data_IF_847907360099
#
_entry.id   IF_847907360099
#
_cell.length_a   1.000
_cell.length_b   1.000
_cell.length_c   1.000
_cell.angle_alpha   90.00
_cell.angle_beta   90.00
_cell.angle_gamma   90.00
#
_symmetry.space_group_name_H-M   'P 1'
#
loop_
_entity.id
_entity.type
_entity.pdbx_description
1 polymer ?
#
# COMPACT_ATOMS: atom_id res chain seq x y z
N UNK A 1 -4.38 11.93 6.79
CA UNK A 1 -5.61 11.36 6.83
C UNK A 1 -6.06 10.39 7.66
N UNK A 2 -7.45 11.16 8.83
CA UNK A 2 -7.82 10.66 9.58
C UNK A 2 -8.85 9.15 8.87
N UNK A 3 -8.40 8.39 8.76
CA UNK A 3 -9.31 7.18 8.16
C UNK A 3 -10.09 6.61 9.76
N UNK A 4 -11.48 5.86 9.28
CA UNK A 4 -12.30 5.74 10.29
C UNK A 4 -11.91 4.74 9.60
N UNK A 5 -12.04 3.71 11.47
CA UNK A 5 -12.02 2.42 11.51
C UNK A 5 -13.28 1.68 10.85
N UNK A 6 -12.92 0.85 9.84
CA UNK A 6 -14.49 -0.37 9.59
C UNK A 6 -14.43 -1.00 10.78
N UNK A 7 -15.37 -2.05 10.00
CA UNK A 7 -15.67 -3.24 10.71
C UNK A 7 -15.02 -4.13 10.17
N UNK A 8 -14.82 -5.52 11.03
CA UNK A 8 -13.95 -6.73 10.74
C UNK A 8 -14.97 -7.40 9.40
N UNK A 9 -14.28 -7.43 8.47
CA UNK A 9 -15.33 -8.78 7.78
C UNK A 9 -15.99 -9.71 7.89
N UNK A 10 -14.87 -10.67 8.68
CA UNK A 10 -15.43 -11.71 9.39
C UNK A 10 -16.39 -11.91 10.43
N UNK A 11 -16.16 -11.02 11.56
CA UNK A 11 -17.05 -11.13 12.62
C UNK A 11 -17.68 -9.88 13.14
N UNK A 12 -18.07 -9.21 12.27
CA UNK A 12 -18.31 -7.66 12.05
C UNK A 12 -17.79 -6.84 12.96
N UNK A 13 -17.34 -6.99 14.09
CA UNK A 13 -16.75 -6.54 15.76
C UNK A 13 -15.64 -4.99 15.07
N UNK A 14 -16.01 -4.27 15.63
CA UNK A 14 -15.30 -2.98 15.83
C UNK A 14 -13.85 -3.02 15.38
N UNK A 15 -12.78 -3.07 14.82
CA UNK A 15 -11.85 -2.46 14.30
C UNK A 15 -11.05 -1.34 15.36
N UNK A 16 -10.11 -1.13 16.02
CA UNK A 16 -9.01 -0.39 16.12
C UNK A 16 -8.18 0.10 15.34
N UNK A 17 -7.06 1.06 15.17
CA UNK A 17 -6.04 1.47 14.83
C UNK A 17 -4.78 1.02 15.45
N UNK A 18 -4.09 0.31 14.60
CA UNK A 18 -3.17 -0.10 14.91
C UNK A 18 -2.04 0.59 14.71
N UNK A 19 -1.24 1.09 15.38
CA UNK A 19 -0.19 2.22 15.43
C UNK A 19 1.16 1.49 14.46
N UNK A 20 1.32 0.48 14.88
CA UNK A 20 2.57 -0.06 14.00
C UNK A 20 2.25 0.01 12.52
N UNK A 21 3.08 1.29 11.70
CA UNK A 21 2.93 1.57 10.24
C UNK A 21 4.06 1.27 10.28
N UNK A 22 4.23 0.17 9.63
CA UNK A 22 5.64 0.09 7.86
C UNK A 22 5.29 1.18 6.86
N UNK A 23 6.31 2.38 6.82
CA UNK A 23 6.14 2.69 6.11
C UNK A 23 5.60 2.17 3.90
N UNK A 24 5.14 2.86 3.17
CA UNK A 24 5.21 1.85 2.03
C UNK A 24 5.36 2.89 1.17
N UNK A 25 6.80 2.25 0.49
CA UNK A 25 7.31 3.25 -0.97
C UNK A 25 6.54 3.39 -2.04
N UNK A 26 5.79 4.18 -2.07
CA UNK A 26 5.17 3.91 -3.52
C UNK A 26 6.51 4.77 -5.08
N UNK A 27 6.08 4.36 -5.83
CA UNK A 27 7.01 5.03 -7.03
C UNK A 27 7.14 6.48 -7.15
N UNK A 28 8.00 6.93 -7.73
CA UNK A 28 8.45 8.16 -8.10
C UNK A 28 6.90 8.96 -9.26
N UNK A 29 6.57 9.40 -8.39
CA UNK A 29 5.27 10.47 -9.27
C UNK A 29 5.76 11.35 -10.07
N UNK A 30 6.04 11.56 -11.45
CA UNK A 30 6.44 12.17 -12.52
C UNK A 30 5.56 13.71 -12.31
N UNK A 31 6.41 14.52 -11.18
CA UNK A 31 5.56 15.73 -11.39
C UNK A 31 6.68 16.35 -12.03
N UNK A 32 5.64 17.18 -13.06
CA UNK A 32 6.59 18.13 -13.65
C UNK A 32 8.35 18.22 -14.07
N UNK A 33 8.89 16.89 -14.41
CA UNK A 33 9.76 16.36 -14.52
C UNK A 33 10.83 16.69 -13.32
N UNK A 34 10.40 16.09 -12.28
CA UNK A 34 10.81 15.91 -10.88
C UNK A 34 10.50 14.20 -10.46
N UNK A 35 11.76 13.75 -10.29
CA UNK A 35 11.09 12.46 -9.77
C UNK A 35 11.09 12.35 -8.16
N UNK A 36 9.44 12.85 -8.03
CA UNK A 36 9.07 12.80 -6.32
C UNK A 36 8.57 11.53 -6.17
N UNK A 37 9.60 11.20 -4.76
CA UNK A 37 9.10 10.21 -3.93
C UNK A 37 7.88 10.01 -2.63
N UNK A 38 7.07 9.50 -3.02
CA UNK A 38 5.71 9.70 -2.10
C UNK A 38 5.95 8.33 -1.31
N UNK A 39 6.34 8.86 0.13
CA UNK A 39 6.21 8.15 1.54
C UNK A 39 4.80 7.77 1.78
N UNK A 40 4.27 6.69 1.74
CA UNK A 40 2.64 6.42 2.07
C UNK A 40 2.76 5.60 3.26
N UNK A 41 2.16 5.98 4.90
CA UNK A 41 2.12 5.01 5.69
C UNK A 41 0.87 4.77 5.42
N UNK A 42 0.67 3.16 5.20
CA UNK A 42 -0.52 2.18 4.96
C UNK A 42 -1.01 2.27 6.52
N UNK A 43 -2.30 2.63 6.83
CA UNK A 43 -2.55 2.51 8.37
C UNK A 43 -3.19 1.05 7.90
N UNK A 44 -3.27 0.65 9.53
CA UNK A 44 -3.77 -0.75 9.79
C UNK A 44 -4.60 -0.87 10.96
N UNK A 45 -5.31 -2.24 10.50
CA UNK A 45 -6.62 -1.81 12.03
C UNK A 45 -6.40 -3.27 12.27
N UNK A 46 -6.64 -3.30 13.69
CA UNK A 46 -6.81 -4.94 14.13
C UNK A 46 -8.03 -4.86 15.02
N UNK A 47 -9.09 -5.96 14.32
CA UNK A 47 -10.26 -6.57 15.44
C UNK A 47 -10.27 -6.86 16.38
N UNK A 48 -10.65 -6.28 17.78
CA UNK A 48 -10.78 -6.63 18.75
C UNK A 48 -11.01 -8.12 18.83
N UNK A 49 -11.68 -8.42 18.11
CA UNK A 49 -12.70 -9.92 18.20
C UNK A 49 -11.51 -11.07 18.30
N UNK A 50 -11.60 -11.06 16.77
CA UNK A 50 -10.62 -12.07 16.03
C UNK A 50 -9.45 -11.99 15.77
N UNK A 51 -8.77 -11.00 16.63
CA UNK A 51 -7.70 -10.49 16.30
C UNK A 51 -6.61 -10.12 14.38
N UNK A 52 -7.93 -10.33 13.82
CA UNK A 52 -7.24 -10.49 12.31
C UNK A 52 -6.59 -8.64 11.77
N UNK A 53 -5.91 -8.66 11.11
CA UNK A 53 -5.44 -7.47 10.43
C UNK A 53 -5.82 -7.18 9.42
N UNK A 54 -6.01 -5.96 9.33
CA UNK A 54 -6.44 -5.30 8.07
C UNK A 54 -6.57 -4.16 7.45
N UNK A 55 -5.59 -3.85 6.27
CA UNK A 55 -4.66 -2.66 6.11
C UNK A 55 -5.35 -1.60 5.22
N UNK A 56 -5.95 -0.25 5.35
CA UNK A 56 -6.84 0.96 4.14
C UNK A 56 -6.07 0.50 3.17
N UNK A 57 -7.14 0.58 2.36
CA UNK A 57 -7.44 0.72 1.05
C UNK A 57 -7.88 2.20 0.10
N UNK A 58 -7.12 2.75 -0.39
CA UNK A 58 -7.93 3.99 -1.11
C UNK A 58 -7.08 3.73 -2.67
N UNK A 59 -7.47 4.37 -3.29
CA UNK A 59 -7.27 5.35 -4.66
C UNK A 59 -5.95 5.46 -4.87
N UNK A 60 -5.64 6.40 -4.24
CA UNK A 60 -3.72 6.16 -3.78
C UNK A 60 -2.92 4.91 -3.52
N UNK A 61 -3.54 4.36 -2.47
CA UNK A 61 -2.70 2.98 -1.61
C UNK A 61 -3.85 2.11 -2.01
N UNK A 62 -3.52 1.13 -2.79
CA UNK A 62 -3.81 -0.18 -2.76
C UNK A 62 -3.41 -1.27 -1.89
N UNK A 63 -4.08 -2.27 -1.45
CA UNK A 63 -3.78 -3.04 -0.42
C UNK A 63 -2.62 -4.04 -0.75
N UNK A 64 -2.58 -4.52 -2.24
CA UNK A 64 -1.45 -5.59 -3.19
C UNK A 64 -0.78 -4.65 -4.09
N UNK A 65 -0.76 -3.52 -4.21
CA UNK A 65 0.59 -2.78 -5.43
C UNK A 65 1.89 -3.47 -4.18
N UNK A 66 2.53 -4.89 -4.75
CA UNK A 66 3.65 -5.28 -4.57
C UNK A 66 4.12 -4.67 -6.02
N UNK A 67 5.11 -4.19 -6.08
CA UNK A 67 5.53 -3.46 -7.35
C UNK A 67 5.34 -2.89 -8.24
N UNK A 68 4.71 -1.35 -8.37
CA UNK A 68 4.39 -0.83 -9.26
C UNK A 68 4.26 -1.63 -10.79
N UNK A 69 3.52 -1.22 -11.67
CA UNK A 69 3.40 -1.86 -13.08
C UNK A 69 4.85 -1.09 -13.51
N UNK A 70 5.09 0.40 -13.90
CA UNK A 70 5.78 0.57 -13.97
C UNK A 70 7.46 0.21 -13.89
N UNK A 71 7.16 0.15 -12.65
CA UNK A 71 8.86 -1.10 -12.20
C UNK A 71 9.11 -2.42 -12.40
N UNK A 72 7.94 -3.44 -12.74
CA UNK A 72 7.54 -4.10 -13.27
C UNK A 72 8.18 -3.91 -14.80
N UNK A 73 7.31 -3.08 -15.44
CA UNK A 73 7.75 -2.53 -16.94
C UNK A 73 9.16 -2.77 -17.16
N UNK A 74 10.13 -1.84 -16.22
CA UNK A 74 11.56 -1.67 -16.17
C UNK A 74 12.31 -2.82 -16.01
N UNK A 75 11.93 -3.65 -15.06
CA UNK A 75 12.41 -5.22 -14.93
C UNK A 75 12.47 -5.55 -16.39
N UNK A 76 11.55 -5.82 -16.75
CA UNK A 76 11.03 -6.55 -17.88
C UNK A 76 11.69 -6.05 -19.20
N UNK A 77 11.83 -4.87 -19.66
CA UNK A 77 12.94 -4.38 -20.15
C UNK A 77 14.23 -4.52 -20.30
N UNK A 78 15.26 -4.35 -18.79
CA UNK A 78 16.33 -4.23 -18.68
C UNK A 78 16.37 -6.34 -18.99
N UNK A 79 15.41 -7.21 -18.43
CA UNK A 79 15.63 -8.60 -18.80
C UNK A 79 15.99 -9.07 -20.30
N UNK A 80 15.09 -8.08 -20.83
CA UNK A 80 15.00 -8.59 -22.55
C UNK A 80 16.37 -7.89 -23.01
N UNK A 81 17.32 -6.75 -22.83
CA UNK A 81 18.21 -5.94 -22.90
C UNK A 81 19.65 -7.11 -22.65
N UNK A 82 18.91 -7.70 -21.63
CA UNK A 82 19.96 -8.57 -20.94
C UNK A 82 20.37 -10.02 -21.52
N UNK A 83 19.27 -10.19 -22.17
CA UNK A 83 19.02 -11.88 -23.13
C UNK A 83 19.08 -11.59 -24.59
N UNK A 84 19.46 -10.53 -25.08
CA UNK A 84 19.85 -9.86 -26.68
C UNK A 84 21.32 -9.27 -26.58
#
# INVERSE_FOLDING_TARGET
MDYEAPSCPDCESQMKKYDFQKPSKIPDLETTGMPTRILLKKRRFKCNHCLKMMVAETSLVKKNHQIPRIINQKIAQKLIENLL
#
